data_IF_563089923583
#
_entry.id   IF_563089923583
#
_cell.length_a   1.000
_cell.length_b   1.000
_cell.length_c   1.000
_cell.angle_alpha   90.00
_cell.angle_beta   90.00
_cell.angle_gamma   90.00
#
_symmetry.space_group_name_H-M   'P 1'
#
loop_
_entity.id
_entity.type
_entity.pdbx_description
1 polymer ?
#
# COMPACT_ATOMS: atom_id res chain seq x y z
N UNK A 1 7.02 -31.29 -5.27
CA UNK A 1 5.82 -31.07 -5.04
C UNK A 1 6.01 -29.18 -5.10
N UNK A 2 5.95 -28.39 -6.45
CA UNK A 2 6.46 -27.57 -6.30
C UNK A 2 5.21 -26.28 -5.72
N UNK A 3 5.77 -25.59 -4.97
CA UNK A 3 5.39 -24.51 -4.54
C UNK A 3 4.96 -23.38 -5.84
N UNK A 4 3.96 -23.45 -6.26
CA UNK A 4 3.12 -22.70 -6.86
C UNK A 4 2.48 -21.59 -5.93
N UNK A 5 3.63 -20.09 -5.68
CA UNK A 5 3.30 -19.56 -5.19
C UNK A 5 2.46 -18.59 -5.51
N UNK A 6 0.88 -18.22 -5.36
CA UNK A 6 0.18 -17.65 -6.10
C UNK A 6 0.69 -16.16 -6.20
N UNK A 7 0.73 -15.32 -6.86
CA UNK A 7 1.11 -14.22 -6.99
C UNK A 7 1.08 -12.84 -5.90
N UNK A 8 -0.62 -13.44 -5.31
CA UNK A 8 -0.77 -13.06 -3.56
C UNK A 8 0.20 -13.82 -2.20
N UNK A 9 0.56 -14.94 -2.66
CA UNK A 9 1.47 -15.00 -1.67
C UNK A 9 2.72 -14.76 -1.73
N UNK A 10 3.08 -14.14 -2.74
CA UNK A 10 4.51 -13.63 -2.51
C UNK A 10 4.54 -12.27 -2.47
N UNK A 11 3.24 -11.91 -2.26
CA UNK A 11 3.22 -10.02 -1.71
C UNK A 11 3.36 -10.16 -0.21
N UNK A 12 2.88 -11.17 0.83
CA UNK A 12 2.35 -11.48 1.69
C UNK A 12 3.94 -11.50 2.22
N UNK A 13 5.40 -12.27 1.77
CA UNK A 13 6.53 -12.36 2.12
C UNK A 13 7.27 -10.82 1.92
N UNK A 14 6.90 -10.49 0.92
CA UNK A 14 7.67 -8.77 0.37
C UNK A 14 7.36 -8.19 1.42
N UNK A 15 5.81 -8.17 1.65
CA UNK A 15 5.31 -7.17 2.85
C UNK A 15 5.89 -7.17 3.91
N UNK A 16 6.18 -8.21 4.65
CA UNK A 16 6.82 -8.75 5.56
C UNK A 16 8.28 -8.39 5.54
N UNK A 17 8.74 -8.65 4.83
CA UNK A 17 10.31 -8.35 4.44
C UNK A 17 10.71 -6.68 4.54
N UNK A 18 9.36 -5.73 3.82
CA UNK A 18 9.33 -4.65 3.34
C UNK A 18 9.35 -4.22 5.10
N UNK A 19 8.37 -4.59 5.56
CA UNK A 19 8.27 -3.61 7.41
C UNK A 19 9.36 -4.11 8.22
N UNK A 20 10.02 -5.24 8.82
CA UNK A 20 11.65 -5.36 8.82
C UNK A 20 12.71 -4.66 8.48
N UNK A 21 12.94 -4.01 6.85
CA UNK A 21 13.53 -3.21 6.54
C UNK A 21 13.16 -1.85 6.90
N UNK A 22 11.66 -1.27 7.29
CA UNK A 22 11.04 -0.21 7.65
C UNK A 22 11.27 -0.19 9.19
N UNK A 23 11.45 -1.06 9.69
CA UNK A 23 12.00 -1.12 11.59
C UNK A 23 13.18 -1.07 11.77
N UNK A 24 13.92 -1.07 10.41
CA UNK A 24 15.78 -1.26 10.56
C UNK A 24 16.00 0.49 10.70
N UNK A 25 15.58 0.40 9.56
CA UNK A 25 15.86 2.05 8.20
C UNK A 25 14.45 2.42 7.76
N UNK A 26 13.72 3.40 8.38
CA UNK A 26 12.91 3.71 7.60
C UNK A 26 13.16 4.56 6.25
N UNK A 27 11.93 4.62 5.52
CA UNK A 27 12.83 5.51 4.12
C UNK A 27 11.45 5.85 3.56
N UNK A 28 11.34 6.57 3.11
CA UNK A 28 9.95 6.78 2.10
C UNK A 28 9.70 6.15 0.39
N UNK A 29 11.64 5.08 0.15
CA UNK A 29 11.58 4.36 -1.33
C UNK A 29 10.56 3.22 -0.49
N UNK A 30 10.51 2.49 1.03
CA UNK A 30 10.07 1.55 1.63
C UNK A 30 8.82 1.57 1.69
N UNK A 31 8.37 3.20 2.39
CA UNK A 31 6.74 2.86 2.68
C UNK A 31 6.12 3.03 0.92
N UNK A 32 6.58 3.52 0.20
CA UNK A 32 5.80 3.30 -1.24
C UNK A 32 5.83 2.04 -1.53
N UNK A 33 7.07 1.22 -1.68
CA UNK A 33 6.64 0.34 -2.15
C UNK A 33 5.50 -0.61 -1.82
N UNK A 34 5.87 -0.87 -0.13
CA UNK A 34 4.81 -1.21 0.66
C UNK A 34 2.94 -0.87 0.39
N UNK A 35 3.20 0.28 0.50
CA UNK A 35 2.07 1.08 -0.01
C UNK A 35 1.60 0.39 -1.11
N UNK A 36 2.53 0.55 -2.61
CA UNK A 36 2.00 -0.45 -3.57
C UNK A 36 1.26 -1.83 -3.63
N UNK A 37 2.11 -2.28 -2.70
CA UNK A 37 1.80 -4.05 -2.61
C UNK A 37 0.05 -3.96 -1.96
N UNK A 38 0.14 -2.84 -1.16
CA UNK A 38 -1.36 -3.02 -0.17
C UNK A 38 -2.52 -2.60 -0.94
N UNK A 39 -1.92 -1.43 -1.94
CA UNK A 39 -3.00 -1.01 -2.95
C UNK A 39 -3.28 -2.41 -3.71
N UNK A 40 -2.37 -3.11 -4.37
CA UNK A 40 -2.61 -4.34 -5.74
C UNK A 40 -3.42 -5.07 -4.27
N UNK A 41 -2.98 -5.65 -3.51
CA UNK A 41 -3.91 -6.37 -2.38
C UNK A 41 -5.51 -6.09 -2.01
N UNK A 42 -5.92 -4.30 -2.52
CA UNK A 42 -7.19 -3.94 -2.27
C UNK A 42 -7.34 -3.07 -0.97
N UNK A 43 -6.36 -3.41 -0.17
CA UNK A 43 -5.66 -2.60 1.37
C UNK A 43 -5.75 -1.20 1.23
N UNK A 44 -6.67 -0.49 0.81
CA UNK A 44 -7.02 0.96 0.46
C UNK A 44 -6.52 1.45 1.91
N UNK A 45 -7.38 0.99 2.82
CA UNK A 45 -6.63 1.74 4.10
C UNK A 45 -5.13 1.65 4.40
N UNK A 46 -4.26 0.85 4.41
CA UNK A 46 -3.25 0.59 5.09
C UNK A 46 -1.92 1.21 3.64
N UNK A 47 -2.78 1.35 2.71
CA UNK A 47 -2.08 1.35 1.24
C UNK A 47 -1.58 3.07 1.44
N UNK A 48 -2.98 3.86 1.94
CA UNK A 48 -2.94 5.15 2.18
C UNK A 48 -2.32 6.33 3.32
N UNK A 49 -1.99 5.44 4.50
CA UNK A 49 -1.14 5.40 5.48
C UNK A 49 0.90 5.16 4.83
N UNK A 50 0.93 4.33 4.32
CA UNK A 50 2.16 3.85 3.50
C UNK A 50 2.42 5.29 2.62
N UNK A 51 1.58 5.35 1.57
CA UNK A 51 1.69 6.85 0.94
C UNK A 51 2.20 7.96 1.29
N UNK A 52 1.30 8.04 2.84
CA UNK A 52 1.29 9.34 3.34
C UNK A 52 2.77 9.49 4.40
N UNK A 53 3.20 8.52 4.63
CA UNK A 53 4.47 7.84 5.29
C UNK A 53 5.38 8.94 4.47
N UNK A 54 5.35 8.10 3.44
CA UNK A 54 6.23 8.24 2.75
C UNK A 54 6.76 9.32 2.01
N UNK A 55 5.55 10.40 1.92
CA UNK A 55 5.44 11.61 1.04
C UNK A 55 5.86 12.80 2.45
N UNK A 56 6.17 12.74 3.73
CA UNK A 56 6.33 13.26 4.84
C UNK A 56 7.79 12.50 4.84
N UNK A 57 8.55 11.79 4.70
CA UNK A 57 10.34 11.65 4.63
C UNK A 57 10.59 12.44 3.49
N UNK A 58 9.65 12.22 2.10
CA UNK A 58 10.21 13.26 0.88
C UNK A 58 8.95 13.19 -0.13
N UNK A 59 8.77 14.43 0.02
CA UNK A 59 7.58 15.27 -0.70
C UNK A 59 7.63 15.47 -1.83
N UNK A 60 8.93 14.99 -2.58
CA UNK A 60 8.84 15.14 -4.34
C UNK A 60 8.95 13.26 -4.70
N UNK A 61 7.57 12.94 -4.66
CA UNK A 61 7.47 11.56 -5.25
C UNK A 61 6.26 11.08 -6.14
N UNK A 62 6.21 12.10 -7.38
CA UNK A 62 5.46 11.63 -8.22
C UNK A 62 4.24 10.62 -8.04
N UNK A 63 4.96 9.81 -8.12
CA UNK A 63 4.01 8.20 -7.98
C UNK A 63 3.68 7.98 -6.23
N UNK A 64 4.04 8.28 -5.54
CA UNK A 64 3.64 8.26 -4.00
C UNK A 64 2.08 9.09 -4.09
N UNK A 65 2.06 10.03 -4.62
CA UNK A 65 1.21 11.62 -4.90
C UNK A 65 -0.16 10.99 -5.72
N UNK A 66 0.02 10.00 -6.70
CA UNK A 66 -0.49 9.63 -7.69
C UNK A 66 -1.26 8.42 -6.65
N UNK A 67 -0.30 7.60 -6.23
CA UNK A 67 -1.40 6.39 -5.46
C UNK A 67 -2.04 6.87 -4.50
N UNK A 68 -1.66 7.70 -3.42
CA UNK A 68 -2.37 8.39 -2.50
C UNK A 68 -3.64 8.75 -3.21
N UNK A 69 -3.51 10.01 -4.46
CA UNK A 69 -4.61 10.13 -4.82
C UNK A 69 -5.75 8.77 -5.43
N UNK A 70 -5.16 7.74 -6.12
CA UNK A 70 -6.45 6.66 -6.24
C UNK A 70 -6.20 5.87 -5.56
N UNK A 71 -5.52 6.06 -4.00
CA UNK A 71 -6.01 5.20 -2.91
C UNK A 71 -7.58 5.97 -2.33
N UNK A 72 -7.40 7.36 -1.95
CA UNK A 72 -8.81 8.06 -1.76
C UNK A 72 -9.80 8.01 -2.51
N UNK A 73 -9.89 7.91 -3.56
CA UNK A 73 -10.64 7.60 -4.72
C UNK A 73 -11.71 5.73 -4.59
N UNK A 74 -10.79 4.96 -4.28
CA UNK A 74 -11.34 3.96 -4.04
C UNK A 74 -12.00 3.41 -2.67
N UNK A 75 -11.23 4.17 -2.20
CA UNK A 75 -11.71 4.32 -0.47
C UNK A 75 -13.29 4.84 -0.13
N UNK A 76 -13.76 6.34 -1.16
CA UNK A 76 -14.44 6.68 -1.74
C UNK A 76 -15.48 5.85 -1.77
N UNK A 77 -15.23 5.03 -2.97
CA UNK A 77 -16.08 4.53 -3.72
C UNK A 77 -16.46 3.03 -3.26
N UNK A 78 -15.56 2.51 -1.89
CA UNK A 78 -16.05 1.42 -0.92
C UNK A 78 -16.98 1.49 0.34
N UNK A 79 -16.95 3.04 0.32
CA UNK A 79 -17.63 4.06 1.81
C UNK A 79 -18.78 4.24 1.38
N UNK A 80 -19.21 4.61 -0.15
CA UNK A 80 -20.54 4.61 -0.57
C UNK A 80 -21.69 3.00 -1.11
N UNK A 81 -20.17 1.94 -1.61
CA UNK A 81 -21.15 0.61 -1.74
C UNK A 81 -21.31 0.30 0.03
N UNK A 82 -20.99 0.34 1.07
CA UNK A 82 -21.53 0.06 2.51
C UNK A 82 -22.80 1.03 2.65
N UNK A 83 -22.46 2.06 2.26
CA UNK A 83 -23.73 3.10 2.74
C UNK A 83 -24.83 2.63 1.70
N UNK A 84 -24.44 1.97 0.97
CA UNK A 84 -25.69 1.46 -0.03
C UNK A 84 -26.69 0.58 -0.10
N UNK A 85 -25.82 -0.26 0.64
CA UNK A 85 -26.19 -1.71 1.42
C UNK A 85 -26.95 -1.43 3.13
N UNK A 86 -27.54 -0.63 3.36
CA UNK A 86 -28.04 -0.65 4.58
C UNK A 86 -29.48 0.22 3.91
#
# INVERSE_FOLDING_TARGET
MLQILSPLGRIGEVVSDLTKAIQLQPSARLYRHRGTLHFMSEDYATAHEDFQLSLELNRNQPIAMLYKGLTFFHRGLLKNEVESLQ
#
